data_IF_587208206385
#
_entry.id   IF_587208206385
#
_cell.length_a   1.000
_cell.length_b   1.000
_cell.length_c   1.000
_cell.angle_alpha   90.00
_cell.angle_beta   90.00
_cell.angle_gamma   90.00
#
_symmetry.space_group_name_H-M   'P 1'
#
loop_
_entity.id
_entity.type
_entity.pdbx_description
1 polymer ?
#
# COMPACT_ATOMS: atom_id res chain seq x y z
N UNK A 1 -21.65 -20.04 4.14
CA UNK A 1 -22.26 -18.70 4.41
C UNK A 1 -20.85 -17.93 5.10
N UNK A 2 -19.98 -18.51 5.77
CA UNK A 2 -18.63 -18.09 6.31
C UNK A 2 -17.70 -17.27 5.21
N UNK A 3 -17.43 -18.62 4.30
CA UNK A 3 -16.50 -17.92 3.23
C UNK A 3 -16.76 -16.86 2.49
N UNK A 4 -18.11 -16.35 2.03
CA UNK A 4 -18.30 -15.34 1.70
C UNK A 4 -18.12 -14.09 2.20
N UNK A 5 -18.00 -14.40 3.46
CA UNK A 5 -18.28 -13.05 4.45
C UNK A 5 -16.25 -12.55 4.42
N UNK A 6 -15.94 -13.64 4.62
CA UNK A 6 -13.79 -13.76 4.81
C UNK A 6 -13.45 -13.15 3.27
N UNK A 7 -14.09 -13.72 2.49
CA UNK A 7 -13.48 -13.13 0.73
C UNK A 7 -13.59 -11.92 0.84
N UNK A 8 -15.29 -11.06 1.42
CA UNK A 8 -15.44 -9.65 1.28
C UNK A 8 -14.41 -9.24 1.94
N UNK A 9 -14.21 -9.23 3.13
CA UNK A 9 -13.50 -8.60 4.14
C UNK A 9 -11.58 -8.49 3.56
N UNK A 10 -11.13 -9.65 3.41
CA UNK A 10 -9.64 -9.87 2.39
C UNK A 10 -10.19 -8.86 1.31
N UNK A 11 -11.19 -9.00 0.00
CA UNK A 11 -11.26 -7.79 -0.70
C UNK A 11 -10.86 -6.48 -0.91
N UNK A 12 -11.84 -6.51 0.52
CA UNK A 12 -11.40 -4.61 1.02
C UNK A 12 -10.23 -4.42 1.39
N UNK A 13 -9.36 -5.49 2.22
CA UNK A 13 -8.24 -5.41 2.80
C UNK A 13 -7.40 -5.10 1.51
N UNK A 14 -7.22 -5.94 0.57
CA UNK A 14 -6.34 -5.82 -0.38
C UNK A 14 -6.67 -4.37 -1.98
N UNK A 15 -8.26 -4.05 -1.45
CA UNK A 15 -8.57 -3.40 -2.44
C UNK A 15 -8.03 -1.92 -1.97
N UNK A 16 -8.24 -1.57 0.00
CA UNK A 16 -7.22 -0.42 0.21
C UNK A 16 -5.94 -0.27 -0.06
N UNK A 17 -5.37 -1.51 0.06
CA UNK A 17 -4.09 -1.83 -0.35
C UNK A 17 -3.25 -1.51 -1.55
N UNK A 18 -3.81 -1.86 -2.78
CA UNK A 18 -3.47 -1.48 -3.78
C UNK A 18 -3.90 0.23 -4.27
N UNK A 19 -4.97 0.17 -3.49
CA UNK A 19 -4.78 2.05 -3.53
C UNK A 19 -3.89 2.86 -2.85
N UNK A 20 -3.79 2.56 -1.72
CA UNK A 20 -2.70 3.37 -0.83
C UNK A 20 -1.14 2.68 -1.68
N UNK A 21 -0.91 1.74 -1.89
CA UNK A 21 0.22 1.51 -3.33
C UNK A 21 0.54 2.48 -4.36
N UNK A 22 -0.72 2.52 -4.99
CA UNK A 22 -1.11 3.19 -6.40
C UNK A 22 -1.13 4.78 -5.91
N UNK A 23 -1.35 5.24 -4.94
CA UNK A 23 -0.86 6.81 -4.16
C UNK A 23 0.58 6.96 -4.25
N UNK A 24 1.12 6.01 -3.56
CA UNK A 24 2.32 6.25 -3.06
C UNK A 24 3.49 5.93 -4.40
N UNK A 25 3.03 5.42 -5.43
CA UNK A 25 4.04 4.86 -6.92
C UNK A 25 3.95 6.35 -7.61
N UNK A 26 2.60 6.74 -7.39
CA UNK A 26 2.31 8.15 -8.38
C UNK A 26 2.91 8.73 -7.87
N UNK A 27 3.17 9.49 -6.08
CA UNK A 27 4.16 10.25 -5.59
C UNK A 27 5.64 10.05 -5.66
N UNK A 28 5.75 9.04 -5.42
CA UNK A 28 7.48 8.80 -6.14
C UNK A 28 7.35 9.12 -7.71
N UNK A 29 6.79 8.76 -8.53
CA UNK A 29 6.91 8.93 -10.22
C UNK A 29 7.01 10.75 -10.27
N UNK A 30 6.16 10.89 -9.79
CA UNK A 30 6.03 13.15 -9.68
C UNK A 30 7.24 13.30 -9.35
N UNK A 31 7.74 12.71 -8.29
CA UNK A 31 9.18 13.46 -7.28
C UNK A 31 10.23 13.26 -8.49
N UNK A 32 10.41 11.84 -9.23
CA UNK A 32 11.29 10.96 -9.81
C UNK A 32 11.60 12.01 -11.47
N UNK A 33 10.05 12.58 -11.85
CA UNK A 33 10.22 13.77 -12.92
C UNK A 33 10.75 15.05 -12.55
N UNK A 34 10.23 15.40 -11.64
CA UNK A 34 10.48 16.78 -11.05
C UNK A 34 11.74 16.91 -10.76
N UNK A 35 12.65 15.97 -10.24
CA UNK A 35 14.04 15.89 -10.01
C UNK A 35 15.02 16.00 -10.87
N UNK A 36 14.34 14.61 -11.60
CA UNK A 36 15.40 14.19 -12.66
C UNK A 36 16.26 12.92 -11.93
N UNK A 37 15.56 12.40 -11.10
CA UNK A 37 16.71 11.37 -9.94
C UNK A 37 17.16 10.18 -11.04
N UNK A 38 18.49 9.30 -10.85
CA UNK A 38 18.99 8.43 -11.56
C UNK A 38 18.06 7.51 -11.67
N UNK A 39 17.90 6.69 -12.30
CA UNK A 39 17.18 5.46 -12.62
C UNK A 39 17.29 3.99 -11.28
N UNK A 40 18.66 4.11 -10.61
CA UNK A 40 19.07 3.54 -9.49
C UNK A 40 18.37 4.01 -8.40
N UNK A 41 18.42 5.22 -8.07
CA UNK A 41 17.95 5.64 -7.35
C UNK A 41 16.21 5.55 -7.55
N UNK A 42 16.07 5.93 -7.80
CA UNK A 42 14.51 5.87 -8.48
C UNK A 42 13.67 4.35 -8.25
N UNK A 43 14.55 3.78 -8.53
CA UNK A 43 13.92 1.83 -8.14
C UNK A 43 13.80 1.36 -7.20
N UNK A 44 14.58 1.99 -6.08
CA UNK A 44 15.05 1.64 -4.74
C UNK A 44 13.80 2.70 -3.77
N UNK A 45 13.63 3.82 -3.93
CA UNK A 45 12.41 4.62 -3.98
C UNK A 45 11.43 4.15 -4.28
N UNK A 46 11.12 3.62 -5.12
CA UNK A 46 9.55 2.68 -5.54
C UNK A 46 9.83 1.50 -4.87
N UNK A 47 10.66 1.05 -4.66
CA UNK A 47 10.53 -0.61 -3.81
C UNK A 47 10.43 -0.02 -2.01
N UNK A 48 10.45 0.65 -1.63
CA UNK A 48 10.28 1.20 -0.22
C UNK A 48 9.43 1.97 -0.42
N UNK A 49 8.81 2.60 -1.15
CA UNK A 49 7.60 3.40 -1.28
C UNK A 49 6.29 2.65 -1.12
N UNK A 50 6.36 1.42 -1.63
CA UNK A 50 5.61 0.21 -2.16
C UNK A 50 5.23 -0.15 -0.63
N UNK A 51 6.57 -1.27 -0.45
CA UNK A 51 6.55 -1.91 0.68
C UNK A 51 6.42 -1.15 2.09
N UNK A 52 6.22 -0.01 2.01
CA UNK A 52 5.70 1.21 3.16
C UNK A 52 5.03 1.20 3.16
N UNK A 53 4.00 1.79 2.08
CA UNK A 53 2.18 1.87 2.34
C UNK A 53 1.93 0.29 2.36
N UNK A 54 2.48 -0.79 1.77
CA UNK A 54 1.50 -2.06 1.49
C UNK A 54 1.81 -2.64 3.33
N UNK A 55 2.77 -2.14 4.06
CA UNK A 55 2.95 -2.24 5.74
C UNK A 55 2.40 -1.48 6.18
N UNK A 56 1.99 -0.36 5.81
CA UNK A 56 1.10 0.84 6.57
C UNK A 56 -0.30 0.63 6.28
N UNK A 57 -0.75 -0.38 5.31
CA UNK A 57 -2.24 -0.64 4.77
C UNK A 57 -2.62 -2.26 6.19
N UNK A 58 -1.32 -3.54 6.11
CA UNK A 58 -1.36 -4.13 6.91
C UNK A 58 -1.71 -3.82 8.37
N UNK A 59 -0.87 -2.94 8.77
CA UNK A 59 -0.68 -2.46 10.18
C UNK A 59 -2.06 -1.43 10.26
N UNK A 60 -2.94 -0.62 9.75
CA UNK A 60 -4.18 -0.34 9.76
C UNK A 60 -4.75 -1.64 10.32
N UNK A 61 -4.85 -2.37 9.36
CA UNK A 61 -5.90 -3.53 9.65
C UNK A 61 -5.36 -4.57 11.11
N UNK A 62 -4.61 -4.37 11.06
CA UNK A 62 -4.08 -5.17 12.64
C UNK A 62 -4.48 -4.46 13.66
N UNK A 63 -4.58 -2.78 13.78
CA UNK A 63 -5.30 -2.35 14.92
C UNK A 63 -7.09 -2.01 14.87
N UNK A 64 -7.66 -2.44 13.59
CA UNK A 64 -8.87 -2.20 13.54
C UNK A 64 -9.16 -4.22 13.80
N UNK A 65 -8.51 -5.17 14.00
CA UNK A 65 -8.42 -5.92 14.41
C UNK A 65 -8.18 -6.02 16.25
N UNK A 66 -7.82 -5.64 16.39
CA UNK A 66 -7.24 -5.08 18.11
C UNK A 66 -8.51 -4.35 18.90
N UNK A 67 -8.84 -3.24 17.98
CA UNK A 67 -10.02 -2.25 18.76
C UNK A 67 -11.41 -2.86 18.64
N UNK A 68 -11.73 -3.96 17.63
CA UNK A 68 -13.10 -4.41 17.70
C UNK A 68 -13.44 -5.72 18.74
N UNK A 69 -12.47 -5.96 19.38
CA UNK A 69 -12.30 -6.79 20.72
C UNK A 69 -12.93 -6.10 21.76
#
# INVERSE_FOLDING_TARGET
>A
MVYTFIMVTLVKKFGLMFLWMGIAASVVLLIYSYFNIPDEIAGVLYFIAIGLAASGVLNYYREEEISSK
#
